data_IF_016013237149
#
_entry.id   IF_016013237149
#
_cell.length_a   1.000
_cell.length_b   1.000
_cell.length_c   1.000
_cell.angle_alpha   90.00
_cell.angle_beta   90.00
_cell.angle_gamma   90.00
#
_symmetry.space_group_name_H-M   'P 1'
#
loop_
_entity.id
_entity.type
_entity.pdbx_description
1 polymer ?
#
# COMPACT_ATOMS: atom_id res chain seq x y z
N UNK A 1 2.72 -6.02 -7.91
CA UNK A 1 1.36 -5.70 -7.62
C UNK A 1 1.60 -4.53 -6.24
N UNK A 2 2.97 -5.51 -5.06
CA UNK A 2 3.46 -4.62 -3.98
C UNK A 2 3.54 -3.25 -4.43
N UNK A 3 4.37 -3.06 -5.60
CA UNK A 3 5.09 -1.96 -5.84
C UNK A 3 3.89 -0.73 -6.41
N UNK A 4 3.08 -1.25 -6.66
CA UNK A 4 1.60 -0.11 -7.18
C UNK A 4 1.01 -0.02 -5.70
N UNK A 5 1.00 -0.78 -5.08
CA UNK A 5 0.61 -0.28 -3.63
C UNK A 5 1.13 1.10 -3.09
N UNK A 6 2.40 0.59 -2.55
CA UNK A 6 3.78 1.38 -2.50
C UNK A 6 3.23 2.97 -3.08
N UNK A 7 3.91 3.30 -4.65
CA UNK A 7 3.81 4.23 -5.48
C UNK A 7 2.46 4.56 -5.18
N UNK A 8 1.26 4.24 -4.77
CA UNK A 8 -0.24 5.15 -4.73
C UNK A 8 -0.13 5.27 -3.14
N UNK A 9 0.03 4.38 -2.34
CA UNK A 9 0.24 5.12 -0.95
C UNK A 9 0.54 6.20 -0.65
N UNK A 10 2.36 6.12 -1.14
CA UNK A 10 3.42 7.26 -1.23
C UNK A 10 3.10 8.57 -1.94
N UNK A 11 2.71 8.39 -3.03
CA UNK A 11 2.01 9.04 -4.17
C UNK A 11 1.14 9.71 -3.61
N UNK A 12 0.10 10.40 -2.51
CA UNK A 12 -0.98 10.91 -1.84
C UNK A 12 -2.27 10.84 -1.55
N UNK A 13 -2.12 8.85 -2.35
CA UNK A 13 -3.45 8.26 -1.95
C UNK A 13 -3.91 7.83 -0.90
N UNK A 14 -2.48 7.46 0.08
CA UNK A 14 -2.62 7.08 1.51
C UNK A 14 -2.96 5.24 1.58
N UNK A 15 -2.82 5.13 2.56
CA UNK A 15 -3.29 3.53 2.70
C UNK A 15 -4.67 3.09 2.61
N UNK A 16 -5.63 3.91 3.16
CA UNK A 16 -7.43 4.15 2.84
C UNK A 16 -7.36 4.05 1.52
N UNK A 17 -7.49 5.03 0.90
CA UNK A 17 -7.60 5.36 -0.20
C UNK A 17 -7.09 4.37 -1.58
N UNK A 18 -5.70 4.03 -1.17
CA UNK A 18 -5.03 2.62 -1.58
C UNK A 18 -5.76 1.32 -1.67
N UNK A 19 -6.14 1.11 -0.40
CA UNK A 19 -7.46 -0.01 -0.47
C UNK A 19 -8.79 -0.11 -1.14
N UNK A 20 -9.36 1.24 -1.14
CA UNK A 20 -10.37 1.59 -1.66
C UNK A 20 -10.38 1.16 -3.42
N UNK A 21 -9.40 2.04 -3.81
CA UNK A 21 -9.17 2.14 -5.01
C UNK A 21 -8.65 0.73 -5.82
N UNK A 22 -7.75 -0.05 -5.03
CA UNK A 22 -7.50 -1.45 -5.18
C UNK A 22 -8.36 -2.58 -5.38
N UNK A 23 -9.55 -2.59 -4.39
CA UNK A 23 -10.39 -3.29 -3.91
C UNK A 23 -9.81 -4.31 -2.94
N UNK A 24 -9.00 -3.77 -2.18
CA UNK A 24 -8.14 -4.49 -1.08
C UNK A 24 -8.61 -4.29 0.66
N UNK A 25 -9.05 -4.85 1.31
CA UNK A 25 -8.40 -4.75 2.75
C UNK A 25 -7.13 -3.79 2.92
N UNK A 26 -7.36 -2.74 4.02
CA UNK A 26 -6.22 -1.74 4.68
C UNK A 26 -5.39 -2.59 5.31
N UNK A 27 -5.36 -3.68 6.09
CA UNK A 27 -4.50 -4.59 6.59
C UNK A 27 -3.29 -4.85 5.37
N UNK A 28 -3.93 -5.53 4.47
CA UNK A 28 -3.33 -5.95 3.31
C UNK A 28 -2.13 -4.54 2.57
N UNK A 29 -2.80 -3.53 2.71
CA UNK A 29 -1.85 -2.04 2.25
C UNK A 29 -1.04 -2.36 3.75
N UNK A 30 -0.99 -1.65 4.53
CA UNK A 30 -0.37 -1.79 5.51
C UNK A 30 0.60 -2.91 5.93
N UNK A 31 0.39 -4.22 5.65
CA UNK A 31 1.50 -4.66 5.47
C UNK A 31 2.21 -5.16 4.48
N UNK A 32 1.98 -4.83 3.30
CA UNK A 32 2.31 -4.80 2.03
C UNK A 32 3.56 -3.25 2.38
N UNK A 33 3.29 -1.65 2.87
CA UNK A 33 4.09 -0.82 3.47
C UNK A 33 5.23 -1.28 4.44
N UNK A 34 4.65 -2.09 5.29
CA UNK A 34 5.59 -2.58 6.62
C UNK A 34 6.56 -3.58 6.09
N UNK A 35 6.56 -4.07 5.20
CA UNK A 35 7.29 -5.06 4.60
C UNK A 35 8.56 -4.47 3.63
N UNK A 36 7.77 -3.36 3.02
CA UNK A 36 8.37 -2.47 1.67
C UNK A 36 9.93 -1.98 2.52
N UNK A 37 9.67 -1.69 3.67
CA UNK A 37 10.61 -0.69 4.50
C UNK A 37 11.64 -1.81 4.98
N UNK A 38 11.59 -3.18 5.43
CA UNK A 38 12.22 -4.29 5.92
C UNK A 38 12.82 -4.74 4.91
N UNK A 39 12.39 -4.63 3.43
CA UNK A 39 13.61 -5.24 2.54
C UNK A 39 14.57 -4.36 1.47
N UNK A 40 15.02 -3.95 2.40
CA UNK A 40 16.21 -2.20 2.50
C UNK A 40 17.26 -2.62 3.32
#
# INVERSE_FOLDING_TARGET
MKEKIVDMAMNGSGGRDTGRVLGLGINTVMRTLKNSRQNK
#
